data_IF_782036949591
#
_entry.id   IF_782036949591
#
_cell.length_a   1.000
_cell.length_b   1.000
_cell.length_c   1.000
_cell.angle_alpha   90.00
_cell.angle_beta   90.00
_cell.angle_gamma   90.00
#
_symmetry.space_group_name_H-M   'P 1'
#
loop_
_entity.id
_entity.type
_entity.pdbx_description
1 polymer ?
#
# COMPACT_ATOMS: atom_id res chain seq x y z
N UNK A 1 3.67 5.67 -10.23
CA UNK A 1 3.75 4.07 -10.06
C UNK A 1 4.29 3.45 -9.08
N UNK A 2 4.31 2.47 -8.12
CA UNK A 2 4.84 2.29 -6.89
C UNK A 2 5.34 0.77 -7.46
N UNK A 3 5.23 0.07 -8.49
CA UNK A 3 4.96 -1.23 -9.07
C UNK A 3 5.01 -1.03 -10.78
N UNK A 4 6.04 -2.21 -10.67
CA UNK A 4 5.80 -1.73 -12.82
C UNK A 4 4.56 -2.31 -13.59
N UNK A 5 3.57 -2.45 -12.68
CA UNK A 5 2.48 -2.67 -13.66
C UNK A 5 1.15 -2.90 -12.41
N UNK A 6 0.12 -2.66 -13.27
CA UNK A 6 -1.34 -2.01 -12.59
C UNK A 6 -1.33 -3.62 -11.91
N UNK A 7 -1.51 -4.64 -12.13
CA UNK A 7 -1.59 -5.66 -11.72
C UNK A 7 -0.58 -6.25 -10.39
N UNK A 8 0.63 -5.85 -10.17
CA UNK A 8 1.25 -5.39 -8.86
C UNK A 8 0.66 -4.48 -7.52
N UNK A 9 0.00 -3.22 -8.52
CA UNK A 9 -0.22 -2.11 -7.95
C UNK A 9 -1.81 -2.77 -6.80
N UNK A 10 -2.54 -3.81 -7.48
CA UNK A 10 -3.83 -3.97 -7.51
C UNK A 10 -3.29 -5.38 -6.55
N UNK A 11 -2.26 -6.23 -6.71
CA UNK A 11 -2.21 -7.36 -5.95
C UNK A 11 -1.83 -6.34 -4.69
N UNK A 12 -0.85 -5.65 -4.70
CA UNK A 12 -0.74 -4.58 -2.99
C UNK A 12 -1.48 -4.43 -2.62
N UNK A 13 -2.34 -3.70 -3.44
CA UNK A 13 -3.76 -3.17 -2.18
C UNK A 13 -4.14 -4.37 -1.83
N UNK A 14 -4.67 -5.54 -2.66
CA UNK A 14 -5.40 -6.16 -2.11
C UNK A 14 -5.13 -7.17 -0.40
N UNK A 15 -3.58 -7.10 -0.72
CA UNK A 15 -2.71 -7.76 0.60
C UNK A 15 -2.95 -6.55 1.68
N UNK A 16 -2.21 -5.52 1.19
CA UNK A 16 -2.76 -4.25 2.60
C UNK A 16 -4.12 -4.22 2.97
N UNK A 17 -5.49 -4.23 2.44
CA UNK A 17 -6.21 -4.49 2.02
C UNK A 17 -6.78 -6.05 3.45
N UNK A 18 -6.25 -6.20 2.98
CA UNK A 18 -6.58 -7.82 4.05
C UNK A 18 -5.69 -8.19 5.34
N UNK A 19 -4.94 -6.85 5.35
CA UNK A 19 -3.90 -6.80 6.32
C UNK A 19 -2.39 -7.82 6.47
N UNK A 20 -2.35 -7.95 5.33
CA UNK A 20 -1.06 -8.96 5.18
C UNK A 20 -0.04 -8.88 5.24
N UNK A 21 0.93 -9.29 6.15
CA UNK A 21 2.45 -8.84 5.78
C UNK A 21 2.84 -8.13 4.80
N UNK A 22 3.07 -7.78 4.22
CA UNK A 22 3.53 -7.20 2.88
C UNK A 22 5.24 -6.32 3.12
N UNK A 23 6.23 -6.45 2.57
CA UNK A 23 6.93 -5.84 2.55
C UNK A 23 7.09 -4.71 1.70
N UNK A 24 7.86 -3.58 2.09
CA UNK A 24 7.59 -2.68 1.34
C UNK A 24 8.46 -2.77 -0.66
N UNK A 25 7.70 -2.86 -1.51
CA UNK A 25 8.12 -2.67 -2.77
C UNK A 25 9.21 -2.15 -2.88
N UNK A 26 9.15 -0.98 -2.40
CA UNK A 26 9.98 0.49 -2.99
C UNK A 26 11.49 -0.11 -2.36
N UNK A 27 11.91 0.06 -0.87
CA UNK A 27 12.81 -0.26 -0.61
C UNK A 27 13.40 -2.29 0.18
N UNK A 28 12.43 -2.55 0.27
CA UNK A 28 12.29 -4.19 0.30
C UNK A 28 13.15 -4.41 1.66
N UNK A 29 13.16 -3.60 2.62
CA UNK A 29 14.02 -3.53 4.00
C UNK A 29 13.02 -4.11 5.46
N UNK A 30 11.66 -3.40 4.93
CA UNK A 30 11.07 -3.78 5.99
C UNK A 30 9.14 -3.67 5.96
N UNK A 31 8.71 -4.44 6.38
CA UNK A 31 7.22 -4.57 6.12
C UNK A 31 6.22 -3.51 6.62
N UNK A 32 5.42 -2.62 5.85
CA UNK A 32 4.81 -2.19 5.98
C UNK A 32 3.63 -1.86 7.30
N UNK A 33 3.60 -1.17 7.65
CA UNK A 33 2.88 -1.11 8.97
C UNK A 33 1.76 -0.05 8.67
N UNK A 34 0.29 -0.13 9.67
CA UNK A 34 -0.91 0.54 9.44
C UNK A 34 -0.24 1.86 10.12
N UNK A 35 -0.60 2.97 9.66
CA UNK A 35 -0.15 4.44 10.09
C UNK A 35 -1.30 5.32 11.03
N UNK A 36 -2.65 4.50 10.58
CA UNK A 36 -3.82 4.83 11.50
C UNK A 36 -4.35 3.06 12.02
N UNK A 37 -4.86 3.52 13.39
CA UNK A 37 -5.24 2.29 13.94
C UNK A 37 -6.57 2.50 13.84
N UNK A 38 -7.46 3.88 13.60
CA UNK A 38 -8.98 4.09 13.45
C UNK A 38 -8.83 4.71 12.21
N UNK A 39 -8.93 4.19 11.07
CA UNK A 39 -9.38 4.43 9.58
C UNK A 39 -9.80 3.35 9.35
N UNK A 40 -11.44 3.61 8.50
CA UNK A 40 -12.85 3.19 7.82
C UNK A 40 -11.26 2.39 7.07
N UNK A 41 -12.40 1.04 6.93
CA UNK A 41 -11.17 0.18 5.97
C UNK A 41 -10.75 0.08 5.16
N UNK A 42 -11.06 1.63 3.93
CA UNK A 42 -11.16 1.69 2.92
C UNK A 42 -10.12 3.23 2.78
N UNK A 43 -9.81 3.27 4.07
CA UNK A 43 -8.53 4.68 4.59
C UNK A 43 -7.63 4.18 5.43
N UNK A 44 -6.82 2.95 4.98
CA UNK A 44 -5.97 2.64 5.38
C UNK A 44 -4.89 2.83 5.04
N UNK A 45 -3.45 3.88 5.58
CA UNK A 45 -2.60 4.29 4.65
C UNK A 45 -1.38 3.69 5.62
N UNK A 46 -0.71 3.52 4.80
CA UNK A 46 0.14 1.90 4.81
C UNK A 46 1.91 3.12 5.04
N UNK A 47 2.41 2.65 5.64
CA UNK A 47 4.10 3.57 5.79
C UNK A 47 5.14 2.22 6.10
N UNK A 48 6.20 2.89 5.76
CA UNK A 48 7.41 1.96 5.52
C UNK A 48 8.14 2.37 6.92
N UNK A 49 8.45 1.44 7.24
CA UNK A 49 8.84 2.10 8.50
C UNK A 49 11.41 2.40 8.33
N UNK A 50 11.24 1.51 6.95
CA UNK A 50 12.84 1.83 6.95
C UNK A 50 13.08 2.60 5.85
N UNK A 51 12.19 3.24 5.10
CA UNK A 51 12.31 3.94 3.90
C UNK A 51 11.32 5.44 4.11
N UNK A 52 10.51 5.26 5.04
CA UNK A 52 9.70 6.17 5.28
C UNK A 52 7.84 6.82 4.18
N UNK A 53 8.72 5.72 3.11
CA UNK A 53 7.59 5.52 2.23
C UNK A 53 5.85 5.23 2.50
N UNK A 54 5.09 6.35 1.88
CA UNK A 54 3.68 6.02 2.72
C UNK A 54 2.85 5.67 1.21
N UNK A 55 2.16 4.52 1.57
CA UNK A 55 1.18 3.92 0.64
C UNK A 55 -0.02 4.34 0.94
N UNK A 56 -0.80 4.90 0.44
CA UNK A 56 -2.07 5.42 0.70
C UNK A 56 -3.26 4.74 -0.01
N UNK A 57 -3.65 3.88 0.47
CA UNK A 57 -4.37 2.35 -0.70
C UNK A 57 -5.34 3.17 -1.32
N UNK A 58 -6.29 4.39 -0.71
CA UNK A 58 -7.78 5.52 -1.63
C UNK A 58 -6.59 6.01 -2.89
N UNK A 59 -5.53 6.97 -2.59
CA UNK A 59 -4.89 7.71 -3.93
C UNK A 59 -4.31 6.46 -4.75
N UNK A 60 -4.10 5.53 -4.32
CA UNK A 60 -3.39 3.93 -4.98
C UNK A 60 -4.63 3.90 -5.78
N UNK A 61 -5.64 3.70 -5.14
CA UNK A 61 -6.95 3.02 -5.93
C UNK A 61 -7.45 3.87 -7.02
N UNK A 62 -7.75 5.50 -6.63
CA UNK A 62 -7.98 6.48 -7.26
C UNK A 62 -7.02 6.52 -8.80
N UNK A 63 -5.79 6.14 -8.31
CA UNK A 63 -4.60 6.39 -9.51
C UNK A 63 -4.80 5.27 -10.65
N UNK A 64 -5.06 4.42 -10.34
CA UNK A 64 -5.59 3.05 -11.38
C UNK A 64 -6.16 4.01 -12.76
N UNK A 65 -5.71 4.03 -13.55
CA UNK A 65 -6.88 4.16 -14.75
C UNK A 65 -7.72 3.04 -14.95
N UNK A 66 -9.07 3.72 -14.94
CA UNK A 66 -10.51 3.25 -15.68
C UNK A 66 -10.31 2.18 -16.77
N UNK A 67 -10.26 0.97 -16.74
CA UNK A 67 -9.93 0.35 -18.27
C UNK A 67 -10.85 0.84 -19.50
#
# INVERSE_FOLDING_TARGET
MYTDSRENEVRLLKQLWAGLPTICPKCRQAELMHLHKKAKKSNIDWKCPACGEIYRTINMLSELPDS
#
